data_IF_138646561922
#
_entry.id   IF_138646561922
#
_cell.length_a   1.000
_cell.length_b   1.000
_cell.length_c   1.000
_cell.angle_alpha   90.00
_cell.angle_beta   90.00
_cell.angle_gamma   90.00
#
_symmetry.space_group_name_H-M   'P 1'
#
loop_
_entity.id
_entity.type
_entity.pdbx_description
1 polymer ?
#
# COMPACT_ATOMS: atom_id res chain seq x y z
N UNK A 1 30.27 10.36 -3.15
CA UNK A 1 29.36 9.77 -2.39
C UNK A 1 27.89 11.04 -2.51
N UNK A 2 28.16 12.28 -2.10
CA UNK A 2 26.76 12.69 -1.56
C UNK A 2 26.16 13.05 -3.02
N UNK A 3 26.74 13.64 -4.39
CA UNK A 3 25.88 13.19 -5.46
C UNK A 3 24.97 12.12 -5.79
N UNK A 4 25.72 11.09 -5.41
CA UNK A 4 25.08 9.66 -6.34
C UNK A 4 24.06 9.26 -5.45
N UNK A 5 23.90 9.53 -4.38
CA UNK A 5 22.72 9.72 -3.43
C UNK A 5 21.48 10.81 -3.79
N UNK A 6 22.20 11.84 -4.01
CA UNK A 6 21.33 13.08 -4.43
C UNK A 6 20.31 12.38 -5.33
N UNK A 7 21.48 12.45 -6.79
CA UNK A 7 20.51 11.72 -8.00
C UNK A 7 19.39 10.64 -8.03
N UNK A 8 19.84 9.71 -6.60
CA UNK A 8 19.03 8.56 -6.64
C UNK A 8 17.87 8.80 -6.05
N UNK A 9 17.57 10.15 -4.60
CA UNK A 9 16.77 10.27 -4.09
C UNK A 9 15.59 11.59 -5.05
N UNK A 10 15.99 12.13 -6.00
CA UNK A 10 15.72 13.19 -6.92
C UNK A 10 15.13 12.67 -7.73
N UNK A 11 15.72 10.39 -7.91
CA UNK A 11 14.44 9.63 -8.95
C UNK A 11 13.61 9.31 -8.34
N UNK A 12 13.92 8.88 -7.22
CA UNK A 12 12.22 8.24 -6.29
C UNK A 12 10.94 9.15 -6.33
N UNK A 13 11.47 10.42 -6.39
CA UNK A 13 10.73 11.79 -6.24
C UNK A 13 9.85 11.84 -7.54
N UNK A 14 10.77 11.89 -8.82
CA UNK A 14 10.28 11.95 -9.91
C UNK A 14 9.33 10.61 -9.95
N UNK A 15 9.68 9.86 -9.84
CA UNK A 15 9.46 8.37 -10.36
C UNK A 15 7.93 8.50 -9.70
N UNK A 16 7.95 8.72 -8.42
CA UNK A 16 6.42 8.67 -7.42
C UNK A 16 5.72 9.79 -8.05
N UNK A 17 6.06 11.17 -8.71
CA UNK A 17 5.24 11.97 -9.19
C UNK A 17 4.72 11.57 -10.47
N UNK A 18 5.78 10.44 -11.63
CA UNK A 18 4.88 10.32 -12.48
C UNK A 18 4.07 9.32 -12.29
N UNK A 19 3.81 7.99 -11.12
CA UNK A 19 3.04 7.19 -11.07
C UNK A 19 1.77 8.05 -10.25
N UNK A 20 2.12 9.08 -9.55
CA UNK A 20 0.58 9.31 -8.94
C UNK A 20 0.06 9.75 -10.42
N UNK A 21 0.85 10.64 -11.11
CA UNK A 21 0.16 10.86 -12.57
C UNK A 21 -1.21 10.43 -12.88
N UNK A 22 -0.37 8.83 -13.60
CA UNK A 22 -0.89 7.94 -14.30
C UNK A 22 -2.44 7.60 -13.07
N UNK A 23 -2.04 7.22 -12.12
CA UNK A 23 -3.26 7.03 -11.23
C UNK A 23 -4.00 7.88 -10.86
N UNK A 24 -3.70 8.90 -11.22
CA UNK A 24 -4.73 10.21 -10.44
C UNK A 24 -5.37 10.61 -11.64
N UNK A 25 -5.18 10.45 -13.24
CA UNK A 25 -5.79 10.45 -14.24
C UNK A 25 -6.77 9.28 -14.58
N UNK A 26 -6.40 8.00 -13.90
CA UNK A 26 -7.34 6.79 -13.85
C UNK A 26 -6.53 6.30 -15.63
N UNK A 27 -5.26 6.76 -16.19
CA UNK A 27 -5.05 5.43 -16.80
C UNK A 27 -4.94 4.35 -16.47
N UNK A 28 -3.77 4.16 -15.16
CA UNK A 28 -3.60 2.69 -14.64
C UNK A 28 -4.00 2.72 -13.21
N UNK A 29 -4.09 1.68 -12.75
CA UNK A 29 -3.88 1.06 -11.34
C UNK A 29 -2.33 1.64 -10.99
N UNK A 30 -2.71 1.30 -9.23
CA UNK A 30 -1.03 2.06 -8.57
C UNK A 30 0.03 0.69 -9.13
N UNK A 31 -0.60 -0.59 -8.88
CA UNK A 31 0.29 -1.87 -9.31
C UNK A 31 0.60 -1.72 -10.85
N UNK A 32 -0.30 -1.52 -11.85
CA UNK A 32 0.11 -1.46 -13.36
C UNK A 32 1.28 -0.08 -13.43
N UNK A 33 0.67 0.91 -12.66
CA UNK A 33 1.44 1.74 -12.65
C UNK A 33 3.02 1.49 -12.34
N UNK A 34 2.97 1.45 -11.00
CA UNK A 34 4.60 1.04 -10.44
C UNK A 34 5.53 -0.52 -11.79
N UNK A 35 4.64 -1.36 -12.11
CA UNK A 35 5.03 -2.02 -12.66
C UNK A 35 5.43 -1.89 -14.31
N UNK A 36 4.91 -1.10 -14.69
CA UNK A 36 5.35 -0.23 -16.46
C UNK A 36 5.59 0.92 -16.45
N UNK A 37 6.52 1.70 -15.70
CA UNK A 37 7.01 2.78 -15.37
C UNK A 37 8.36 2.45 -14.50
N UNK A 38 8.76 1.52 -14.13
CA UNK A 38 10.15 1.45 -13.05
C UNK A 38 10.69 0.37 -13.34
N UNK A 39 11.89 0.19 -14.56
CA UNK A 39 12.22 -0.53 -14.79
C UNK A 39 13.14 -1.48 -14.19
N UNK A 40 13.47 -1.11 -12.75
CA UNK A 40 14.21 -1.48 -11.28
C UNK A 40 13.65 -2.19 -10.46
N UNK A 41 13.79 -3.00 -9.93
CA UNK A 41 13.11 -4.01 -9.25
C UNK A 41 13.19 -2.93 -7.69
N UNK A 42 14.18 -2.72 -7.34
CA UNK A 42 14.54 -1.69 -6.37
C UNK A 42 14.11 -0.44 -6.33
N UNK A 43 14.40 0.10 -7.42
CA UNK A 43 12.90 1.68 -7.46
C UNK A 43 11.29 1.16 -7.08
N UNK A 44 11.07 0.08 -8.35
CA UNK A 44 9.71 0.09 -7.85
C UNK A 44 9.65 -0.18 -6.19
N UNK A 45 10.08 -0.90 -5.88
CA UNK A 45 10.12 -1.39 -4.02
C UNK A 45 10.11 -0.05 -3.34
N UNK A 46 11.47 0.66 -3.76
CA UNK A 46 11.31 2.52 -2.61
C UNK A 46 10.09 3.15 -3.11
N UNK A 47 9.97 3.34 -4.37
CA UNK A 47 8.83 4.38 -4.61
C UNK A 47 7.18 3.72 -4.63
N UNK A 48 7.63 2.86 -4.57
CA UNK A 48 6.13 1.31 -4.32
C UNK A 48 6.11 1.63 -2.78
N UNK A 49 6.76 1.71 -1.74
CA UNK A 49 7.07 2.02 -0.38
C UNK A 49 6.18 3.41 -0.34
N UNK A 50 6.93 4.29 -0.44
CA UNK A 50 6.16 5.76 -0.43
C UNK A 50 5.16 6.22 -0.98
N UNK A 51 4.38 5.44 -2.07
CA UNK A 51 3.30 5.50 -2.84
C UNK A 51 2.14 5.43 -1.49
N UNK A 52 2.56 3.95 -1.04
CA UNK A 52 1.37 3.07 -0.17
C UNK A 52 1.55 3.77 0.92
N UNK A 53 2.50 4.42 1.92
CA UNK A 53 2.50 5.49 2.55
C UNK A 53 1.53 6.53 2.22
N UNK A 54 1.60 7.33 0.81
CA UNK A 54 1.17 8.31 0.80
C UNK A 54 -0.48 7.98 1.07
N UNK A 55 -0.91 7.24 0.07
CA UNK A 55 -2.27 6.48 -0.07
C UNK A 55 -2.87 6.15 1.04
N UNK A 56 -2.33 5.16 2.07
CA UNK A 56 -3.04 5.28 3.80
C UNK A 56 -3.01 6.73 4.00
N UNK A 57 -2.61 7.69 4.11
CA UNK A 57 -2.41 8.88 4.45
C UNK A 57 -3.03 10.61 3.42
N UNK A 58 -3.30 9.79 2.47
CA UNK A 58 -3.66 10.99 1.39
C UNK A 58 -4.39 12.23 1.86
N UNK A 59 -5.80 11.89 2.78
CA UNK A 59 -6.34 12.96 3.45
C UNK A 59 -5.50 14.01 4.28
N UNK A 60 -4.81 12.96 5.01
CA UNK A 60 -4.07 14.00 5.76
C UNK A 60 -3.09 14.96 5.56
N UNK A 61 -2.06 13.98 4.10
CA UNK A 61 -1.20 14.89 3.21
C UNK A 61 -1.98 16.18 2.50
N UNK A 62 -2.99 15.98 1.67
CA UNK A 62 -4.17 16.79 1.02
C UNK A 62 -4.58 18.21 1.61
N UNK A 63 -5.05 17.82 3.07
CA UNK A 63 -5.21 18.78 4.45
C UNK A 63 -3.93 19.49 4.85
N UNK A 64 -3.01 19.40 4.66
CA UNK A 64 -1.43 19.87 4.90
C UNK A 64 -1.33 21.02 3.78
N UNK A 65 -1.34 20.30 2.64
CA UNK A 65 -0.78 21.07 1.77
C UNK A 65 -2.07 22.23 1.27
N UNK A 66 -3.67 21.95 1.64
CA UNK A 66 -4.34 23.28 1.68
C UNK A 66 -4.17 24.04 2.33
N UNK A 67 -3.23 23.92 3.88
CA UNK A 67 -2.70 24.69 4.91
C UNK A 67 -1.73 25.31 4.49
N UNK A 68 -0.56 24.98 4.17
CA UNK A 68 0.58 25.24 3.86
C UNK A 68 0.83 26.25 3.00
N UNK A 69 -0.18 25.87 1.56
CA UNK A 69 -0.16 26.51 0.02
C UNK A 69 -1.35 27.94 0.28
N UNK A 70 -0.81 29.12 0.13
CA UNK A 70 -1.65 30.37 -0.45
C UNK A 70 -2.60 30.29 -0.97
N UNK A 71 -2.19 29.15 -2.05
CA UNK A 71 -3.01 28.94 -3.10
C UNK A 71 -2.61 27.69 -3.92
N UNK A 72 -4.06 27.02 -4.63
CA UNK A 72 -3.55 25.38 -5.06
C UNK A 72 -2.75 25.08 -5.73
N UNK A 73 -1.71 24.10 -5.72
CA UNK A 73 -0.46 23.86 -6.69
C UNK A 73 -1.14 23.84 -7.79
N UNK A 74 -0.07 23.99 -9.12
CA UNK A 74 -0.57 23.13 -10.36
C UNK A 74 -0.42 21.39 -10.00
N UNK A 75 -0.74 20.48 -10.80
CA UNK A 75 -0.99 19.08 -10.66
C UNK A 75 0.48 18.88 -10.29
N UNK A 76 1.33 18.91 -11.35
CA UNK A 76 2.67 18.37 -11.31
C UNK A 76 3.58 18.48 -10.07
N UNK A 77 3.33 19.97 -9.63
CA UNK A 77 3.95 20.60 -8.59
C UNK A 77 3.29 19.99 -7.06
N UNK A 78 1.80 20.07 -7.10
CA UNK A 78 1.25 19.08 -6.27
C UNK A 78 1.46 17.75 -6.13
N UNK A 79 1.69 16.82 -7.09
CA UNK A 79 2.35 14.91 -6.80
C UNK A 79 3.68 15.53 -6.12
N UNK A 80 4.47 16.45 -6.46
CA UNK A 80 5.78 16.60 -5.97
C UNK A 80 6.19 16.67 -4.39
N UNK A 81 5.19 17.56 -4.00
CA UNK A 81 4.65 17.69 -2.65
C UNK A 81 4.06 17.00 -1.76
N UNK A 82 3.00 15.85 -2.27
CA UNK A 82 2.66 14.91 -2.15
C UNK A 82 3.54 14.14 -1.46
N UNK A 83 4.49 13.49 -2.56
CA UNK A 83 5.87 12.51 -2.27
C UNK A 83 6.68 13.27 -0.94
N UNK A 84 6.99 14.23 -1.07
CA UNK A 84 7.66 14.87 -0.46
C UNK A 84 7.52 15.18 0.88
N UNK A 85 6.05 15.17 0.86
CA UNK A 85 5.71 15.65 2.42
C UNK A 85 5.23 14.26 3.26
N UNK A 86 5.22 13.21 2.04
CA UNK A 86 4.66 12.07 2.90
C UNK A 86 6.37 11.19 3.46
N UNK A 87 7.26 11.81 2.27
CA UNK A 87 8.61 11.17 2.82
C UNK A 87 9.22 12.08 4.11
N UNK A 88 9.26 13.31 4.42
CA UNK A 88 10.05 13.98 5.41
C UNK A 88 8.90 13.33 6.43
N UNK A 89 7.55 12.33 6.73
CA UNK A 89 6.69 12.65 7.64
C UNK A 89 6.79 11.34 8.43
N UNK A 90 7.04 10.35 7.12
CA UNK A 90 6.60 8.59 7.29
C UNK A 90 7.97 7.80 7.11
N UNK A 91 8.91 8.70 6.42
CA UNK A 91 10.34 7.72 6.16
C UNK A 91 11.03 8.04 6.88
N UNK A 92 12.02 7.06 7.64
CA UNK A 92 12.91 7.40 8.41
C UNK A 92 14.20 7.51 7.64
N UNK A 93 15.47 7.82 8.10
CA UNK A 93 16.86 7.74 6.85
C UNK A 93 16.74 8.92 6.23
N UNK A 94 16.30 10.03 5.88
CA UNK A 94 15.94 11.26 5.14
C UNK A 94 16.14 12.22 5.84
N UNK A 95 16.95 12.68 6.11
CA UNK A 95 16.65 14.75 6.72
C UNK A 95 15.43 15.35 6.21
N UNK A 96 15.00 15.81 7.34
CA UNK A 96 13.63 16.81 6.61
C UNK A 96 14.72 18.03 5.22
N UNK A 97 15.55 18.65 5.80
CA UNK A 97 16.34 19.99 5.18
C UNK A 97 16.79 18.96 3.51
N UNK A 98 17.31 18.00 3.73
CA UNK A 98 17.64 17.67 2.79
C UNK A 98 16.69 16.67 1.69
N UNK A 99 15.23 16.61 2.27
CA UNK A 99 13.95 16.59 1.24
C UNK A 99 13.56 17.23 0.53
N UNK A 100 13.86 18.32 1.22
CA UNK A 100 13.32 19.88 0.90
C UNK A 100 14.58 20.15 -0.76
N UNK A 101 15.55 19.92 -0.42
CA UNK A 101 16.53 20.52 -1.57
C UNK A 101 16.32 19.70 -2.60
N UNK A 102 16.41 18.22 -2.57
CA UNK A 102 16.11 17.32 -3.29
C UNK A 102 14.59 17.59 -4.11
N UNK A 103 13.55 17.88 -3.47
CA UNK A 103 12.60 18.27 -4.04
C UNK A 103 12.35 20.07 -4.80
N UNK A 104 12.96 20.79 -4.19
CA UNK A 104 13.53 21.98 -4.99
C UNK A 104 14.14 21.88 -6.45
N UNK A 105 15.63 20.75 -5.96
CA UNK A 105 16.58 21.01 -7.70
C UNK A 105 15.16 20.12 -8.28
N UNK A 106 14.46 18.92 -8.50
CA UNK A 106 13.96 18.35 -9.45
C UNK A 106 12.98 19.54 -9.97
N UNK A 107 11.89 20.18 -8.58
CA UNK A 107 11.47 21.59 -9.76
C UNK A 107 11.98 22.37 -10.81
N UNK A 108 13.35 22.76 -10.13
CA UNK A 108 13.85 23.66 -11.17
C UNK A 108 13.85 22.74 -12.42
N UNK A 109 13.62 21.07 -12.58
CA UNK A 109 14.24 20.53 -13.76
C UNK A 109 12.54 20.63 -14.98
N UNK A 110 11.89 20.11 -13.78
CA UNK A 110 10.84 19.73 -14.89
C UNK A 110 9.27 21.01 -14.37
N UNK A 111 9.64 21.73 -13.98
CA UNK A 111 9.41 23.28 -13.49
C UNK A 111 9.96 24.17 -14.01
N UNK A 112 10.05 25.58 -13.33
CA UNK A 112 9.95 26.98 -14.13
C UNK A 112 10.88 27.77 -12.15
N UNK A 113 11.56 28.73 -12.44
CA UNK A 113 12.46 29.33 -10.74
C UNK A 113 11.55 29.57 -10.00
N UNK A 114 9.76 29.94 -10.03
CA UNK A 114 8.93 30.49 -9.02
C UNK A 114 8.66 28.77 -8.77
N UNK A 115 8.07 28.35 -9.30
CA UNK A 115 7.58 27.18 -8.64
C UNK A 115 8.48 26.37 -8.08
N UNK A 116 9.80 26.80 -7.78
CA UNK A 116 10.76 26.18 -7.19
C UNK A 116 10.86 27.02 -5.91
N UNK A 117 10.49 28.38 -6.13
CA UNK A 117 10.79 29.09 -4.45
C UNK A 117 9.53 28.86 -4.05
N UNK A 118 8.27 28.37 -4.13
CA UNK A 118 7.13 28.28 -4.01
C UNK A 118 7.16 26.87 -3.28
N UNK A 119 8.01 25.48 -4.26
CA UNK A 119 7.73 24.72 -3.30
C UNK A 119 8.81 24.58 -1.97
N UNK A 120 10.05 25.28 -2.89
CA UNK A 120 10.71 25.95 -1.18
C UNK A 120 10.21 26.11 0.03
N UNK A 121 9.20 27.35 -0.25
CA UNK A 121 8.49 28.12 0.73
C UNK A 121 7.99 26.95 1.52
N UNK A 122 6.75 26.53 0.81
CA UNK A 122 5.94 25.02 1.40
C UNK A 122 6.26 24.32 2.13
N UNK A 123 7.34 24.14 1.62
CA UNK A 123 8.45 22.97 2.65
C UNK A 123 9.17 23.09 3.85
N UNK A 124 10.01 24.36 3.23
CA UNK A 124 10.38 24.77 4.76
C UNK A 124 9.37 25.32 6.13
N UNK A 125 8.03 25.86 5.76
CA UNK A 125 7.11 25.83 6.63
C UNK A 125 6.69 24.75 7.08
N UNK A 126 6.64 23.40 6.22
CA UNK A 126 5.85 22.09 6.72
C UNK A 126 6.76 21.53 7.44
N UNK A 127 8.37 21.63 7.31
CA UNK A 127 9.43 21.46 8.46
C UNK A 127 8.96 21.84 9.60
N UNK A 128 8.74 23.25 9.38
CA UNK A 128 8.62 23.88 11.16
C UNK A 128 7.31 24.41 11.68
N UNK A 129 6.35 23.96 10.85
CA UNK A 129 4.65 24.01 11.63
C UNK A 129 3.91 22.81 11.00
N UNK A 130 4.53 21.54 10.30
CA UNK A 130 3.49 20.63 10.37
C UNK A 130 2.97 19.99 11.99
N UNK A 131 1.77 19.85 12.26
CA UNK A 131 0.79 19.33 13.51
C UNK A 131 1.50 18.21 13.74
N UNK A 132 0.86 17.39 15.17
CA UNK A 132 1.07 16.32 15.17
C UNK A 132 -0.04 15.26 14.01
N UNK A 133 0.56 13.71 13.65
CA UNK A 133 -0.19 13.30 12.99
C UNK A 133 -1.39 13.49 13.82
N UNK A 134 -2.61 13.22 12.85
CA UNK A 134 -3.95 13.12 13.48
C UNK A 134 -4.43 11.70 12.60
N UNK A 135 -4.59 10.39 13.67
CA UNK A 135 -4.59 8.87 12.90
C UNK A 135 -6.30 8.63 13.54
N UNK A 136 -6.91 9.36 14.09
CA UNK A 136 -8.46 9.17 14.41
C UNK A 136 -9.14 9.14 13.30
N UNK A 137 -9.88 8.04 13.12
CA UNK A 137 -10.78 7.32 12.57
C UNK A 137 -11.53 8.87 11.65
N UNK A 138 -11.65 9.63 12.17
CA UNK A 138 -12.77 10.98 11.67
C UNK A 138 -11.49 11.55 10.63
N UNK A 139 -10.05 11.11 11.30
CA UNK A 139 -9.10 12.39 9.95
C UNK A 139 -8.28 11.17 9.03
N UNK A 140 -8.71 9.68 9.04
CA UNK A 140 -8.65 8.44 8.28
C UNK A 140 -9.96 8.70 7.15
N UNK A 141 -10.43 7.88 7.90
CA UNK A 141 -12.02 7.28 6.73
C UNK A 141 -12.28 8.36 6.27
N UNK A 142 -12.71 8.77 4.72
CA UNK A 142 -13.86 9.27 4.37
C UNK A 142 -15.05 9.64 5.01
N UNK A 143 -15.65 11.07 5.14
CA UNK A 143 -16.14 11.42 5.98
C UNK A 143 -17.56 11.04 5.90
N UNK A 144 -17.98 10.53 4.73
CA UNK A 144 -19.55 10.13 4.27
C UNK A 144 -19.20 8.48 4.97
N UNK A 145 -18.35 7.72 4.96
CA UNK A 145 -17.59 6.60 5.18
C UNK A 145 -17.96 6.35 6.95
N UNK A 146 -17.18 7.54 7.49
CA UNK A 146 -16.68 7.63 9.26
C UNK A 146 -18.55 7.80 9.40
N UNK A 147 -19.09 8.54 9.22
CA UNK A 147 -20.56 8.70 9.62
C UNK A 147 -21.38 7.59 8.81
N UNK A 148 -21.40 6.82 8.27
CA UNK A 148 -22.23 5.41 8.07
C UNK A 148 -21.29 4.51 8.84
N UNK A 149 -20.17 4.31 9.09
CA UNK A 149 -19.40 3.62 9.94
C UNK A 149 -20.27 3.86 11.32
N UNK A 150 -19.99 4.98 11.98
CA UNK A 150 -20.07 5.54 13.49
C UNK A 150 -21.44 4.89 13.57
N UNK A 151 -21.93 4.75 13.16
CA UNK A 151 -23.70 4.14 13.33
C UNK A 151 -23.89 2.82 13.36
N UNK A 152 -22.54 2.07 13.46
CA UNK A 152 -23.02 0.66 13.40
C UNK A 152 -21.46 0.22 14.44
N UNK A 153 -20.71 0.58 14.11
CA UNK A 153 -19.18 0.53 15.07
C UNK A 153 -18.72 1.68 16.59
N UNK A 154 -18.66 0.19 17.47
CA UNK A 154 -18.36 1.11 18.30
C UNK A 154 -17.04 2.57 18.17
N UNK A 155 -16.81 3.54 19.47
CA UNK A 155 -15.26 4.37 19.12
C UNK A 155 -14.09 3.05 19.14
N UNK A 156 -14.22 2.28 19.89
CA UNK A 156 -13.08 1.26 19.87
C UNK A 156 -12.55 0.38 18.63
N UNK A 157 -14.07 0.06 17.83
CA UNK A 157 -13.82 -0.97 17.21
C UNK A 157 -12.72 0.38 15.51
N UNK A 158 -13.97 1.42 15.76
CA UNK A 158 -13.03 2.29 14.56
C UNK A 158 -11.84 2.43 14.75
N UNK A 159 -11.32 2.77 16.58
CA UNK A 159 -10.09 3.00 16.52
C UNK A 159 -9.06 1.95 16.21
N UNK A 160 -9.44 0.88 16.44
CA UNK A 160 -9.03 -0.68 15.83
C UNK A 160 -8.86 -0.56 14.63
N UNK A 161 -9.98 -0.55 13.62
CA UNK A 161 -9.81 -0.18 11.87
C UNK A 161 -9.06 0.71 11.32
N UNK A 162 -8.84 1.74 12.04
CA UNK A 162 -8.31 3.07 11.64
C UNK A 162 -7.10 2.81 11.48
N UNK A 163 -6.39 1.97 12.96
CA UNK A 163 -4.62 1.41 13.35
C UNK A 163 -4.75 0.74 12.11
N UNK A 164 -5.29 -0.67 11.93
CA UNK A 164 -5.29 -1.46 11.09
C UNK A 164 -5.36 -1.12 9.32
N UNK A 165 -6.03 0.27 8.91
CA UNK A 165 -5.97 0.84 7.92
C UNK A 165 -4.97 1.57 7.05
N UNK A 166 -3.84 1.99 8.39
CA UNK A 166 -2.38 2.57 8.42
C UNK A 166 -1.40 1.71 8.65
N UNK A 167 -1.65 0.66 9.04
CA UNK A 167 -0.67 -0.50 8.95
C UNK A 167 -0.15 -0.95 7.75
N UNK A 168 0.35 -1.08 7.44
CA UNK A 168 0.93 -2.52 5.92
C UNK A 168 0.13 -3.56 6.18
N UNK A 169 -0.55 -3.72 4.92
CA UNK A 169 -0.92 -5.46 5.02
C UNK A 169 -0.14 -6.18 5.14
N UNK A 170 -0.43 -7.67 6.11
CA UNK A 170 0.40 -8.49 6.46
C UNK A 170 0.41 -9.42 5.01
N UNK A 171 1.58 -9.73 5.20
CA UNK A 171 1.91 -10.69 4.26
C UNK A 171 1.25 -12.37 4.26
N UNK A 172 0.17 -12.87 3.98
CA UNK A 172 -0.25 -14.23 3.85
C UNK A 172 -0.54 -14.91 3.14
N UNK A 173 -0.50 -16.12 3.72
CA UNK A 173 -0.01 -17.39 2.51
C UNK A 173 -0.93 -18.82 3.17
N UNK A 174 -1.86 -19.65 2.30
CA UNK A 174 -2.50 -20.52 2.71
C UNK A 174 -1.36 -21.39 2.50
N UNK A 175 -1.24 -22.74 3.36
CA UNK A 175 -0.42 -24.04 2.92
C UNK A 175 -1.57 -25.66 2.85
N UNK A 176 -1.05 -25.95 2.35
CA UNK A 176 -1.63 -27.58 1.67
C UNK A 176 -1.43 -28.50 3.38
N UNK A 177 -2.76 -29.25 3.35
CA UNK A 177 -2.43 -29.83 4.48
C UNK A 177 -1.32 -30.92 5.04
N UNK A 178 -0.49 -30.28 6.27
CA UNK A 178 0.86 -31.25 6.03
C UNK A 178 2.03 -30.35 5.99
N UNK A 179 1.63 -29.05 5.58
CA UNK A 179 2.91 -28.28 4.89
C UNK A 179 3.09 -28.03 6.12
N UNK A 180 4.50 -27.64 6.85
CA UNK A 180 5.20 -26.91 7.91
C UNK A 180 6.04 -26.04 6.90
N UNK A 181 5.66 -24.26 7.43
CA UNK A 181 6.79 -23.61 6.73
C UNK A 181 8.03 -23.74 7.76
N UNK A 182 8.84 -23.39 6.74
CA UNK A 182 10.86 -23.69 7.22
C UNK A 182 10.73 -22.45 8.34
N UNK A 183 11.57 -22.65 9.06
CA UNK A 183 11.69 -21.52 10.42
C UNK A 183 12.46 -20.29 10.38
N UNK A 184 13.32 -20.47 9.27
CA UNK A 184 13.70 -19.04 8.08
C UNK A 184 12.57 -17.85 7.57
N UNK A 185 11.70 -18.31 7.10
CA UNK A 185 10.39 -17.85 7.12
C UNK A 185 9.85 -17.51 8.12
N UNK A 186 9.63 -17.52 9.26
CA UNK A 186 9.45 -16.82 10.69
C UNK A 186 8.05 -16.66 10.03
N UNK A 187 7.31 -17.62 9.84
CA UNK A 187 5.58 -17.61 9.80
C UNK A 187 5.19 -18.06 11.27
N UNK A 188 4.09 -17.37 11.46
CA UNK A 188 3.47 -17.23 12.76
C UNK A 188 1.63 -17.87 12.01
N UNK A 189 0.89 -18.48 12.95
CA UNK A 189 -0.26 -19.20 12.05
C UNK A 189 -1.24 -17.96 12.08
N UNK A 190 -2.10 -18.18 11.23
CA UNK A 190 -3.34 -16.99 11.24
C UNK A 190 -4.84 -17.73 11.53
N UNK A 191 -5.57 -17.73 12.71
CA UNK A 191 -7.36 -17.80 12.56
C UNK A 191 -7.49 -18.03 11.40
N UNK A 192 -8.07 -19.00 10.86
CA UNK A 192 -9.13 -18.95 9.83
C UNK A 192 -10.06 -19.51 9.78
N UNK A 193 -11.48 -19.67 9.13
CA UNK A 193 -12.28 -20.34 9.36
C UNK A 193 -12.03 -21.61 7.70
N UNK A 194 -12.17 -23.17 8.19
CA UNK A 194 -12.48 -23.95 7.07
C UNK A 194 -10.89 -24.45 6.84
N UNK A 195 -10.91 -25.70 6.26
CA UNK A 195 -9.69 -26.41 5.70
C UNK A 195 -8.71 -26.25 5.57
N UNK A 196 -7.84 -25.12 5.29
CA UNK A 196 -6.74 -24.83 4.99
C UNK A 196 -6.11 -24.19 6.64
N UNK A 197 -4.75 -24.04 6.58
CA UNK A 197 -3.97 -23.38 7.42
C UNK A 197 -3.68 -22.64 6.55
N UNK A 198 -4.05 -21.39 7.40
CA UNK A 198 -2.99 -19.77 7.21
C UNK A 198 -1.45 -19.39 7.89
N UNK A 199 -1.28 -18.97 7.38
CA UNK A 199 0.27 -18.18 8.04
C UNK A 199 1.04 -16.90 7.34
N UNK A 200 1.02 -15.83 8.37
CA UNK A 200 1.55 -14.24 8.23
C UNK A 200 2.93 -14.67 8.53
N UNK A 201 3.82 -13.61 7.83
CA UNK A 201 5.30 -13.54 7.75
C UNK A 201 6.12 -12.55 7.41
N UNK A 202 6.70 -12.00 8.06
CA UNK A 202 7.58 -10.41 7.81
C UNK A 202 8.36 -10.70 6.83
N UNK A 203 8.33 -11.93 6.35
CA UNK A 203 10.03 -12.40 5.02
C UNK A 203 9.19 -12.61 3.50
N UNK A 204 8.31 -11.86 3.30
CA UNK A 204 7.75 -12.16 1.82
C UNK A 204 9.19 -12.79 1.22
N UNK A 205 9.85 -12.13 0.75
CA UNK A 205 11.02 -12.16 -0.28
C UNK A 205 11.28 -13.86 -0.29
N UNK A 206 11.43 -14.11 1.05
CA UNK A 206 11.94 -15.73 0.74
C UNK A 206 10.85 -16.96 0.77
N UNK A 207 9.07 -16.61 0.76
CA UNK A 207 8.19 -16.88 0.86
C UNK A 207 7.94 -17.36 -1.41
N UNK A 208 7.68 -16.17 -1.57
CA UNK A 208 8.23 -15.37 -3.30
C UNK A 208 9.20 -16.31 -4.20
N UNK A 209 10.15 -16.49 -3.53
CA UNK A 209 11.14 -17.09 -4.39
C UNK A 209 11.31 -18.61 -3.85
N UNK A 210 10.36 -19.36 -2.60
CA UNK A 210 10.43 -20.70 -2.59
C UNK A 210 10.13 -21.54 -3.62
N UNK A 211 10.63 -22.77 -3.50
CA UNK A 211 10.35 -24.37 -4.12
C UNK A 211 8.66 -24.44 -4.11
N UNK A 212 8.33 -23.94 -2.67
CA UNK A 212 6.62 -24.32 -1.98
C UNK A 212 5.40 -23.97 -3.08
N UNK A 213 6.11 -22.36 -3.44
CA UNK A 213 5.13 -21.64 -4.10
C UNK A 213 5.12 -22.43 -5.62
N UNK A 214 5.65 -22.04 -6.32
CA UNK A 214 6.09 -22.70 -7.19
C UNK A 214 5.77 -24.22 -7.93
N UNK A 215 5.87 -25.41 -6.84
CA UNK A 215 4.92 -26.52 -6.34
C UNK A 215 3.86 -26.32 -6.31
N UNK A 216 3.06 -25.07 -6.35
CA UNK A 216 1.34 -25.42 -5.10
C UNK A 216 1.02 -25.73 -4.01
N UNK A 217 2.35 -25.36 -2.78
CA UNK A 217 2.39 -26.59 -2.04
C UNK A 217 1.62 -25.60 -0.57
N UNK A 218 2.24 -24.27 -1.10
CA UNK A 218 1.63 -23.11 -0.93
C UNK A 218 0.89 -21.97 -1.73
N UNK A 219 0.12 -20.80 -1.43
CA UNK A 219 -0.75 -19.99 -1.78
C UNK A 219 -0.58 -19.04 -1.33
N UNK A 220 -0.63 -17.56 -1.61
CA UNK A 220 -0.48 -16.42 -1.07
C UNK A 220 -2.21 -15.71 -1.26
N UNK A 221 -2.79 -15.83 -0.20
CA UNK A 221 -3.86 -15.30 -0.38
C UNK A 221 -4.18 -14.73 1.18
N UNK A 222 -5.09 -13.84 1.01
CA UNK A 222 -5.85 -13.21 2.17
C UNK A 222 -6.67 -14.23 3.01
N UNK A 223 -6.64 -14.70 4.43
CA UNK A 223 -7.64 -15.32 5.28
C UNK A 223 -9.03 -15.19 5.21
N UNK A 224 -9.40 -13.29 4.62
CA UNK A 224 -10.57 -12.89 4.62
C UNK A 224 -11.53 -13.81 3.40
N UNK A 225 -10.43 -13.60 2.18
CA UNK A 225 -10.81 -14.43 1.32
C UNK A 225 -11.55 -15.59 1.31
N UNK A 226 -11.07 -16.19 1.80
CA UNK A 226 -11.21 -18.21 2.18
C UNK A 226 -12.41 -18.09 2.54
N UNK A 227 -13.27 -17.04 4.07
CA UNK A 227 -14.04 -17.15 4.77
C UNK A 227 -15.48 -17.10 3.39
N UNK A 228 -15.15 -16.27 2.68
CA UNK A 228 -16.24 -16.08 1.92
C UNK A 228 -16.68 -17.40 0.89
N UNK A 229 -15.93 -17.85 0.61
CA UNK A 229 -15.63 -19.52 -0.13
C UNK A 229 -15.94 -20.52 0.66
N UNK A 230 -16.03 -20.21 2.36
CA UNK A 230 -16.61 -21.57 2.97
C UNK A 230 -18.01 -21.04 3.72
N UNK A 231 -18.64 -20.03 3.07
CA UNK A 231 -20.05 -19.74 3.63
C UNK A 231 -20.95 -20.63 2.81
N UNK A 232 -21.02 -21.07 1.27
CA UNK A 232 -21.81 -21.73 1.13
C UNK A 232 -21.91 -23.05 1.58
N UNK A 233 -23.09 -24.48 1.89
CA UNK A 233 -22.76 -25.63 1.56
C UNK A 233 -22.86 -26.03 0.43
N UNK A 234 -22.13 -26.53 -0.21
CA UNK A 234 -21.62 -27.25 -1.37
C UNK A 234 -22.02 -28.89 -1.24
N UNK A 235 -22.20 -29.49 0.03
CA UNK A 235 -22.76 -30.98 -0.43
C UNK A 235 -23.85 -31.53 -1.36
N UNK A 236 -24.86 -30.72 -1.76
CA UNK A 236 -25.44 -30.99 -2.53
C UNK A 236 -25.39 -30.39 -4.08
N UNK A 237 -24.56 -29.83 -4.07
CA UNK A 237 -24.19 -29.38 -5.56
C UNK A 237 -23.24 -29.88 -6.16
N UNK A 238 -23.45 -29.99 -7.72
CA UNK A 238 -22.61 -30.91 -8.60
C UNK A 238 -22.01 -30.32 -9.41
N UNK A 239 -22.51 -28.76 -9.61
CA UNK A 239 -21.87 -27.70 -10.71
C UNK A 239 -21.85 -26.06 -9.94
N UNK A 240 -20.52 -25.65 -9.99
CA UNK A 240 -20.37 -24.76 -9.61
C UNK A 240 -19.70 -23.48 -10.62
N UNK A 241 -20.31 -22.42 -10.73
CA UNK A 241 -20.13 -21.04 -11.46
C UNK A 241 -18.99 -20.43 -10.53
N UNK A 242 -17.82 -19.91 -11.39
CA UNK A 242 -17.33 -18.96 -10.24
C UNK A 242 -16.67 -17.78 -11.15
N UNK A 243 -17.69 -16.89 -11.22
CA UNK A 243 -17.40 -15.57 -12.10
C UNK A 243 -16.42 -14.42 -12.01
N UNK A 244 -15.75 -15.05 -10.69
CA UNK A 244 -14.56 -14.17 -10.32
C UNK A 244 -12.89 -15.27 -10.42
N UNK A 245 -12.98 -16.02 -11.12
CA UNK A 245 -12.31 -17.37 -11.02
C UNK A 245 -10.90 -16.95 -10.81
N UNK A 246 -10.57 -16.19 -11.60
CA UNK A 246 -8.86 -15.85 -11.84
C UNK A 246 -8.59 -14.76 -10.61
N UNK A 247 -7.53 -15.34 -9.41
CA UNK A 247 -6.31 -16.10 -10.30
C UNK A 247 -6.35 -17.46 -9.65
N UNK A 248 -7.84 -18.09 -9.18
CA UNK A 248 -8.12 -19.35 -8.59
C UNK A 248 -8.17 -19.61 -7.46
N UNK A 249 -7.74 -18.59 -6.50
CA UNK A 249 -7.64 -18.59 -4.81
C UNK A 249 -9.31 -19.00 -4.14
N UNK A 250 -10.39 -18.78 -4.92
CA UNK A 250 -11.66 -19.06 -4.62
C UNK A 250 -11.66 -20.78 -4.94
N UNK A 251 -11.48 -21.01 -6.60
CA UNK A 251 -11.99 -22.01 -7.44
C UNK A 251 -11.34 -23.16 -6.43
N UNK A 252 -10.09 -23.03 -6.39
CA UNK A 252 -9.36 -24.12 -5.47
C UNK A 252 -9.70 -24.90 -4.74
N UNK A 253 -10.49 -24.02 -3.53
CA UNK A 253 -11.41 -24.41 -2.35
C UNK A 253 -12.25 -25.36 -2.83
N UNK A 254 -13.04 -24.71 -3.66
CA UNK A 254 -13.99 -25.21 -3.82
C UNK A 254 -13.95 -27.17 -5.08
N UNK A 255 -13.27 -26.95 -5.84
CA UNK A 255 -12.82 -28.03 -6.67
C UNK A 255 -12.26 -29.14 -5.53
N UNK A 256 -11.34 -28.51 -4.24
CA UNK A 256 -11.14 -29.98 -3.37
C UNK A 256 -11.99 -30.18 -2.93
N UNK A 257 -13.40 -30.00 -2.60
CA UNK A 257 -14.25 -30.36 -1.95
C UNK A 257 -14.92 -30.99 -2.30
N UNK A 258 -15.10 -30.65 -3.53
CA UNK A 258 -16.03 -31.86 -4.86
C UNK A 258 -15.19 -33.26 -5.35
N UNK A 259 -13.63 -32.84 -4.95
CA UNK A 259 -12.75 -34.19 -5.63
C UNK A 259 -13.03 -35.00 -3.96
N UNK A 260 -13.41 -34.44 -3.18
CA UNK A 260 -13.21 -36.02 -1.69
C UNK A 260 -13.71 -36.29 -1.46
N UNK A 261 -15.32 -36.99 -2.65
CA UNK A 261 -16.18 -37.37 -2.70
C UNK A 261 -15.93 -38.79 -3.34
N UNK A 262 -14.59 -39.20 -3.95
CA UNK A 262 -14.59 -40.45 -4.04
C UNK A 262 -13.79 -41.56 -3.57
#
# INVERSE_FOLDING_TARGET
MRKAVTDTASGILADAANVLALVENGERSLDDALDGSLAHPEQRRTTGSLLFLYFRRKRLIDGWIGNLAQRPPRPRIRRVLEAVLTQIRFQSGIAPESAVNVAVDLVKTVGNANEAKFVNAVLRRAVRELPEVDDSPAAVFPPALFKRWSRRFSAAELAAMSEAFLAPAPFTFRAEAGFEPPADWEATPVPCRGPFRFFESAKPGAILESEALGAGRIYVQDPATAVAASLPDLEPVKRILDVCAAPGGKSDRKSTRLNSSH
#
